data_IF_275844681319
#
_entry.id   IF_275844681319
#
_cell.length_a   1.000
_cell.length_b   1.000
_cell.length_c   1.000
_cell.angle_alpha   90.00
_cell.angle_beta   90.00
_cell.angle_gamma   90.00
#
_symmetry.space_group_name_H-M   'P 1'
#
loop_
_entity.id
_entity.type
_entity.pdbx_description
1 polymer ?
#
# COMPACT_ATOMS: atom_id res chain seq x y z
N UNK A 1 -34.26 -14.94 48.07
CA UNK A 1 -34.28 -16.26 47.03
C UNK A 1 -34.50 -15.73 45.75
N UNK A 2 -34.16 -15.39 44.85
CA UNK A 2 -34.45 -15.91 43.49
C UNK A 2 -34.44 -14.22 42.50
N UNK A 3 -33.78 -13.67 41.83
CA UNK A 3 -33.33 -13.90 40.65
C UNK A 3 -34.10 -13.93 39.48
N UNK A 4 -34.52 -13.65 38.20
CA UNK A 4 -34.53 -13.59 36.71
C UNK A 4 -34.57 -12.04 36.05
N UNK A 5 -33.29 -11.91 35.35
CA UNK A 5 -32.80 -11.29 33.99
C UNK A 5 -33.86 -9.98 32.75
N UNK A 6 -33.49 -8.80 33.12
CA UNK A 6 -32.72 -8.08 31.79
C UNK A 6 -33.40 -7.97 30.74
N UNK A 7 -34.54 -6.67 30.57
CA UNK A 7 -34.40 -6.33 29.07
C UNK A 7 -34.00 -4.65 29.77
N UNK A 8 -33.17 -3.63 29.95
CA UNK A 8 -33.34 -2.23 29.22
C UNK A 8 -33.31 -1.68 28.32
N UNK A 9 -34.73 -1.18 28.07
CA UNK A 9 -34.62 -0.38 26.91
C UNK A 9 -34.53 1.23 27.31
N UNK A 10 -33.84 2.10 26.90
CA UNK A 10 -33.82 3.45 27.23
C UNK A 10 -33.03 4.30 26.41
N UNK A 11 -32.92 5.21 25.53
CA UNK A 11 -32.25 6.05 25.61
C UNK A 11 -31.92 5.82 23.75
N UNK A 12 -32.63 6.46 22.67
CA UNK A 12 -33.44 7.45 22.49
C UNK A 12 -32.10 8.24 21.80
N UNK A 13 -31.93 8.15 20.06
CA UNK A 13 -31.39 9.17 19.11
C UNK A 13 -29.52 9.19 18.96
N UNK A 14 -29.49 9.61 18.22
CA UNK A 14 -28.00 9.45 18.02
C UNK A 14 -27.18 10.66 18.29
N UNK A 15 -28.08 11.26 18.90
CA UNK A 15 -27.44 12.94 20.01
C UNK A 15 -26.80 12.65 21.30
N UNK A 16 -26.96 11.20 21.58
CA UNK A 16 -26.00 10.95 23.05
C UNK A 16 -24.49 10.39 23.30
N UNK A 17 -24.27 9.80 22.11
CA UNK A 17 -22.91 9.44 22.03
C UNK A 17 -21.37 10.44 22.28
N UNK A 18 -21.35 11.51 22.27
CA UNK A 18 -20.38 12.27 21.96
C UNK A 18 -20.62 13.62 23.68
N UNK A 19 -20.47 12.59 24.51
CA UNK A 19 -20.73 13.48 26.30
C UNK A 19 -19.58 11.94 27.27
N UNK A 20 -19.43 10.92 26.97
CA UNK A 20 -18.83 9.80 27.46
C UNK A 20 -17.28 9.95 26.87
N UNK A 21 -16.12 10.62 26.97
CA UNK A 21 -14.68 10.65 26.78
C UNK A 21 -13.97 8.93 26.90
N UNK A 22 -14.59 7.99 26.45
CA UNK A 22 -14.45 6.71 25.91
C UNK A 22 -14.03 6.15 24.41
N UNK A 23 -12.68 6.30 24.09
CA UNK A 23 -12.37 5.27 22.71
C UNK A 23 -13.13 4.12 22.50
N UNK A 24 -13.86 4.22 21.40
CA UNK A 24 -15.28 3.10 21.11
C UNK A 24 -14.29 2.33 20.53
N UNK A 25 -13.21 1.15 21.24
CA UNK A 25 -12.51 0.18 20.12
C UNK A 25 -13.66 -1.16 19.70
N UNK A 26 -14.55 -1.30 19.16
CA UNK A 26 -15.18 -1.96 18.62
C UNK A 26 -15.36 -2.44 16.74
N UNK A 27 -14.90 -3.66 16.59
CA UNK A 27 -15.05 -4.13 15.71
C UNK A 27 -16.61 -4.41 15.10
N UNK A 28 -16.77 -2.97 14.01
CA UNK A 28 -18.24 -3.25 13.36
C UNK A 28 -18.49 -4.35 12.81
N UNK A 29 -20.17 -5.23 12.58
CA UNK A 29 -20.34 -6.41 12.30
C UNK A 29 -21.10 -6.05 10.97
N UNK A 30 -20.98 -7.01 9.89
CA UNK A 30 -22.35 -6.51 8.50
C UNK A 30 -23.76 -6.37 8.75
N UNK A 31 -24.35 -6.79 10.12
CA UNK A 31 -25.48 -6.12 10.85
C UNK A 31 -25.79 -4.85 11.04
N UNK A 32 -24.75 -4.11 11.69
CA UNK A 32 -25.34 -3.33 11.99
C UNK A 32 -24.96 -1.93 11.13
N UNK A 33 -24.78 -2.40 9.70
CA UNK A 33 -24.94 -1.69 8.66
C UNK A 33 -26.33 -1.41 8.05
N UNK A 34 -27.27 -1.73 8.63
CA UNK A 34 -28.62 -2.07 7.58
C UNK A 34 -29.58 -1.21 7.99
N UNK A 35 -29.57 0.05 8.98
CA UNK A 35 -30.43 1.05 9.73
C UNK A 35 -30.36 2.45 9.45
N UNK A 36 -29.18 2.74 8.79
CA UNK A 36 -29.47 4.31 8.26
C UNK A 36 -30.00 4.60 7.38
N UNK A 37 -30.50 5.99 7.20
CA UNK A 37 -31.69 6.16 5.75
C UNK A 37 -30.48 7.39 4.76
N UNK A 38 -30.75 7.23 3.69
CA UNK A 38 -30.90 7.43 2.28
C UNK A 38 -29.04 8.52 1.97
N UNK A 39 -28.52 8.46 2.74
CA UNK A 39 -27.22 9.76 2.93
C UNK A 39 -26.14 8.67 3.49
N UNK A 40 -26.33 7.83 3.75
CA UNK A 40 -25.25 6.73 4.68
C UNK A 40 -24.67 5.80 3.96
N UNK A 41 -25.12 5.43 2.72
CA UNK A 41 -24.74 4.69 1.49
C UNK A 41 -23.55 5.41 0.66
N UNK A 42 -24.37 6.98 0.53
CA UNK A 42 -23.37 7.78 -0.58
C UNK A 42 -21.76 7.80 0.49
N UNK A 43 -21.83 7.51 1.93
CA UNK A 43 -20.78 7.68 2.39
C UNK A 43 -20.29 6.55 2.72
N UNK A 44 -20.68 5.48 2.32
CA UNK A 44 -20.47 3.73 2.48
C UNK A 44 -20.09 3.19 1.80
N UNK A 45 -20.48 4.39 0.27
CA UNK A 45 -19.62 4.25 -0.75
C UNK A 45 -18.46 4.82 -0.95
N UNK A 46 -18.09 5.75 0.05
CA UNK A 46 -16.59 6.00 0.11
C UNK A 46 -15.98 5.31 1.79
N UNK A 47 -16.59 4.55 2.51
CA UNK A 47 -16.20 4.30 3.54
C UNK A 47 -16.70 2.80 3.85
N UNK A 48 -16.52 2.15 2.78
CA UNK A 48 -17.32 0.33 2.49
C UNK A 48 -17.40 0.16 1.10
N UNK A 49 -17.01 1.34 0.03
CA UNK A 49 -16.58 1.03 -1.45
C UNK A 49 -15.16 0.25 -1.21
N UNK A 50 -14.59 -0.46 -1.98
CA UNK A 50 -13.46 -0.83 -1.97
C UNK A 50 -12.45 -0.47 -1.73
N UNK A 51 -11.38 -0.82 -0.52
CA UNK A 51 -10.33 0.19 -0.98
C UNK A 51 -10.11 -0.10 -2.00
N UNK A 52 -9.83 0.64 -2.60
CA UNK A 52 -8.98 0.54 -4.12
C UNK A 52 -7.53 0.54 -3.75
N UNK A 53 -6.87 -0.30 -3.07
CA UNK A 53 -5.75 -0.61 -2.66
C UNK A 53 -4.55 -0.63 -3.49
N UNK A 54 -3.62 -0.09 -3.80
CA UNK A 54 -2.66 -0.05 -4.95
C UNK A 54 -1.52 -1.37 -4.26
N UNK A 55 -1.47 -2.11 -4.65
CA UNK A 55 0.13 -3.07 -3.79
C UNK A 55 0.95 -2.89 -5.36
N UNK A 56 2.58 -3.45 -4.53
CA UNK A 56 3.24 -3.56 -6.00
C UNK A 56 4.30 -5.09 -5.23
N UNK A 57 4.84 -5.84 -6.04
CA UNK A 57 5.90 -7.07 -5.80
C UNK A 57 6.75 -7.30 -6.88
N UNK A 58 7.66 -7.61 -6.06
CA UNK A 58 8.98 -7.99 -6.85
C UNK A 58 10.05 -8.16 -5.96
N UNK A 59 10.38 -9.28 -6.85
CA UNK A 59 11.81 -9.55 -5.83
C UNK A 59 13.43 -9.09 -6.46
N UNK A 60 13.85 -8.12 -5.88
CA UNK A 60 15.38 -7.43 -5.81
C UNK A 60 16.51 -8.57 -5.97
N UNK A 61 17.27 -8.31 -7.34
CA UNK A 61 18.08 -9.08 -7.10
C UNK A 61 18.88 -8.14 -6.57
N UNK A 62 19.93 -8.54 -5.62
CA UNK A 62 20.87 -7.59 -4.62
C UNK A 62 22.27 -7.56 -5.44
N UNK A 63 22.61 -7.99 -6.10
CA UNK A 63 24.41 -8.11 -7.06
C UNK A 63 24.49 -8.17 -8.17
N UNK A 64 25.70 -7.32 -8.41
CA UNK A 64 25.66 -7.41 -9.84
C UNK A 64 26.89 -7.04 -10.05
N UNK A 65 27.91 -6.91 -11.07
CA UNK A 65 29.22 -6.68 -11.91
C UNK A 65 29.38 -5.52 -12.56
N UNK A 66 30.22 -4.73 -12.28
CA UNK A 66 30.74 -3.49 -12.73
C UNK A 66 30.55 -3.71 -14.52
N UNK A 67 30.18 -3.39 -15.55
CA UNK A 67 30.47 -3.27 -17.09
C UNK A 67 29.82 -5.07 -17.66
N UNK A 68 29.12 -5.76 -16.64
CA UNK A 68 28.73 -6.73 -16.77
C UNK A 68 26.50 -6.31 -16.95
N UNK A 69 25.84 -7.36 -18.04
CA UNK A 69 24.48 -6.63 -18.05
C UNK A 69 24.11 -6.98 -16.66
N UNK A 70 23.13 -6.45 -15.96
CA UNK A 70 22.72 -6.74 -14.85
C UNK A 70 21.37 -7.33 -15.04
N UNK A 71 21.24 -8.88 -14.53
CA UNK A 71 20.17 -9.80 -14.55
C UNK A 71 19.33 -9.12 -13.65
N UNK A 72 18.47 -7.83 -13.91
CA UNK A 72 17.79 -7.16 -12.94
C UNK A 72 16.35 -8.05 -12.85
N UNK A 73 15.58 -7.25 -12.40
CA UNK A 73 13.93 -7.62 -12.00
C UNK A 73 12.43 -7.04 -12.38
N UNK A 74 11.32 -7.79 -12.38
CA UNK A 74 10.48 -6.73 -12.45
C UNK A 74 9.78 -6.58 -11.19
N UNK A 75 9.04 -5.37 -11.07
CA UNK A 75 7.99 -5.08 -10.37
C UNK A 75 6.89 -4.94 -11.01
N UNK A 76 5.53 -5.29 -10.21
CA UNK A 76 3.94 -5.44 -10.58
C UNK A 76 3.50 -4.99 -9.77
N UNK A 77 2.37 -3.80 -10.19
CA UNK A 77 1.57 -2.95 -9.38
C UNK A 77 0.03 -4.14 -10.11
N UNK A 78 -0.45 -3.64 -8.55
CA UNK A 78 -2.08 -4.17 -8.59
C UNK A 78 -2.86 -3.16 -7.35
N UNK A 79 -4.51 -3.63 -8.46
CA UNK A 79 -5.32 -2.50 -7.78
C UNK A 79 -5.12 -1.27 -8.26
N UNK A 80 -5.78 -0.10 -7.10
CA UNK A 80 -6.03 1.15 -7.84
C UNK A 80 -6.09 1.25 -8.68
N UNK A 81 -5.98 2.35 -9.76
CA UNK A 81 -6.65 3.00 -11.02
C UNK A 81 -4.81 2.80 -12.34
N UNK A 82 -5.70 1.40 -13.15
CA UNK A 82 -4.59 1.70 -14.05
C UNK A 82 -4.40 2.84 -15.16
N UNK A 83 -3.50 3.28 -15.82
CA UNK A 83 -2.23 2.49 -15.86
C UNK A 83 -1.59 2.96 -14.71
N UNK A 84 -0.40 2.21 -14.62
CA UNK A 84 0.70 2.15 -13.32
C UNK A 84 2.10 3.12 -14.06
N UNK A 85 2.59 3.65 -13.58
CA UNK A 85 4.01 4.90 -13.82
C UNK A 85 5.02 4.25 -12.39
N UNK A 86 5.94 3.40 -13.16
CA UNK A 86 7.26 2.91 -12.27
C UNK A 86 8.26 4.26 -12.33
N UNK A 87 8.86 4.36 -11.12
CA UNK A 87 10.40 4.71 -10.53
C UNK A 87 11.25 4.09 -9.71
N UNK A 88 12.30 4.41 -10.18
CA UNK A 88 13.34 4.12 -8.77
C UNK A 88 13.60 4.99 -7.95
N UNK A 89 13.49 4.52 -6.78
CA UNK A 89 13.83 5.62 -5.78
C UNK A 89 15.06 5.07 -4.97
N UNK A 90 15.55 6.29 -4.32
CA UNK A 90 17.12 6.23 -4.18
C UNK A 90 18.07 6.33 -4.98
N UNK A 91 19.21 6.25 -4.58
CA UNK A 91 20.79 6.42 -5.29
C UNK A 91 20.90 5.50 -6.03
N UNK A 92 20.81 4.70 -7.56
CA UNK A 92 21.18 3.87 -8.03
C UNK A 92 22.58 4.01 -8.47
N UNK A 93 23.42 2.53 -8.89
CA UNK A 93 24.62 2.61 -9.70
C UNK A 93 24.46 3.56 -11.26
N UNK A 94 24.83 4.15 -11.41
CA UNK A 94 25.29 4.91 -12.73
C UNK A 94 25.00 3.66 -14.22
N UNK A 95 24.22 3.98 -15.22
CA UNK A 95 23.55 2.82 -15.89
C UNK A 95 22.76 1.72 -15.66
N UNK A 96 22.07 1.97 -14.24
CA UNK A 96 20.90 1.35 -14.26
C UNK A 96 19.14 2.29 -14.08
N UNK A 97 18.28 1.60 -15.20
CA UNK A 97 16.77 2.17 -14.96
C UNK A 97 15.95 1.47 -15.02
N UNK A 98 14.72 2.01 -14.62
CA UNK A 98 13.78 1.17 -14.97
C UNK A 98 12.73 1.42 -15.94
N UNK A 99 11.66 0.59 -16.42
CA UNK A 99 10.77 0.78 -17.44
C UNK A 99 9.85 1.40 -16.67
N UNK A 100 9.06 3.14 -17.26
CA UNK A 100 8.60 3.20 -16.53
C UNK A 100 6.65 2.74 -16.83
N UNK A 101 6.69 2.21 -17.80
CA UNK A 101 5.74 1.18 -18.16
C UNK A 101 5.50 -0.39 -17.68
N UNK A 102 6.71 -1.01 -18.06
CA UNK A 102 6.50 -2.33 -17.61
C UNK A 102 7.07 -2.52 -16.15
N UNK A 103 8.03 -1.96 -15.08
CA UNK A 103 8.72 -2.44 -14.37
C UNK A 103 9.46 -2.82 -14.02
N UNK A 104 10.38 -3.00 -15.56
CA UNK A 104 11.66 -4.31 -15.55
C UNK A 104 12.60 -3.17 -15.09
N UNK A 105 13.41 -3.47 -13.86
CA UNK A 105 14.61 -2.76 -14.08
C UNK A 105 15.79 -3.89 -14.45
N UNK A 106 16.62 -2.87 -15.10
CA UNK A 106 17.55 -3.33 -15.91
C UNK A 106 18.77 -2.36 -16.33
N UNK A 107 20.51 -2.72 -16.81
CA UNK A 107 20.90 -1.88 -17.49
C UNK A 107 22.49 -2.59 -17.13
N UNK A 108 23.42 -1.77 -17.32
CA UNK A 108 24.79 -2.02 -17.07
C UNK A 108 25.20 -1.05 -15.99
N UNK A 109 25.92 -1.52 -14.39
CA UNK A 109 26.77 -0.41 -13.77
C UNK A 109 28.04 -0.27 -14.07
N UNK A 110 28.32 1.26 -14.05
CA UNK A 110 29.50 1.46 -14.48
C UNK A 110 30.12 1.82 -12.98
N UNK A 111 29.31 1.70 -12.13
CA UNK A 111 30.47 2.12 -10.58
C UNK A 111 30.12 0.52 -9.33
N UNK A 112 30.94 0.44 -8.94
CA UNK A 112 30.96 -0.65 -8.03
C UNK A 112 31.19 0.07 -6.29
N UNK A 113 30.23 -0.70 -5.47
CA UNK A 113 30.12 -0.41 -4.44
C UNK A 113 28.79 -0.82 -3.98
N UNK A 114 28.52 -0.42 -2.56
CA UNK A 114 27.04 -0.65 -1.91
C UNK A 114 26.17 0.27 -1.72
N UNK A 115 25.04 0.00 -2.53
CA UNK A 115 24.08 1.29 -2.67
C UNK A 115 22.99 0.76 -1.60
N UNK A 116 22.39 1.68 -0.55
CA UNK A 116 21.42 0.94 0.19
C UNK A 116 20.42 2.06 -0.24
N UNK A 117 19.20 1.51 0.52
CA UNK A 117 18.02 2.15 1.11
C UNK A 117 17.17 2.48 -0.69
N UNK A 118 17.69 1.28 -1.57
CA UNK A 118 16.96 1.19 -2.81
C UNK A 118 15.78 0.78 -2.73
N UNK A 119 14.96 1.16 -3.93
CA UNK A 119 13.74 0.85 -4.08
C UNK A 119 12.61 1.31 -5.14
N UNK A 120 11.63 0.71 -5.79
CA UNK A 120 11.07 0.82 -7.04
C UNK A 120 9.64 1.04 -6.93
N UNK A 121 9.03 2.44 -7.24
CA UNK A 121 8.10 2.72 -6.73
C UNK A 121 7.02 2.42 -8.07
N UNK A 122 5.54 2.60 -7.56
CA UNK A 122 4.57 2.16 -8.52
C UNK A 122 3.59 3.47 -8.32
N UNK A 123 2.94 4.15 -9.32
CA UNK A 123 1.90 5.58 -8.93
C UNK A 123 0.72 4.99 -10.01
N UNK A 124 -0.17 5.26 -9.53
CA UNK A 124 -1.28 4.58 -10.00
C UNK A 124 -2.00 6.19 -10.67
N UNK A 125 -2.99 6.09 -11.62
CA UNK A 125 -3.64 7.21 -12.43
C UNK A 125 -4.00 8.36 -11.29
N UNK A 126 -4.83 7.31 -10.25
CA UNK A 126 -5.40 8.15 -9.40
C UNK A 126 -3.98 8.83 -7.87
N UNK A 127 -2.93 9.38 -8.39
CA UNK A 127 -1.79 9.98 -7.84
C UNK A 127 -1.59 8.50 -6.28
N UNK A 128 -1.90 7.63 -6.15
CA UNK A 128 -1.75 6.77 -5.17
C UNK A 128 -0.26 6.03 -5.05
N UNK A 129 0.70 5.99 -4.51
CA UNK A 129 2.15 5.45 -4.67
C UNK A 129 2.13 4.71 -3.50
N UNK A 130 2.99 3.72 -4.30
CA UNK A 130 3.52 2.17 -3.79
C UNK A 130 4.98 1.97 -4.26
N UNK A 131 5.65 1.57 -2.71
CA UNK A 131 7.01 0.90 -3.16
C UNK A 131 7.30 -0.62 -2.61
N UNK A 132 7.81 -1.13 -3.36
CA UNK A 132 8.61 -2.48 -2.43
C UNK A 132 9.19 -2.04 -1.25
N UNK A 133 9.55 -3.28 -0.24
CA UNK A 133 10.72 -2.56 0.79
C UNK A 133 11.67 -2.06 0.40
N UNK A 134 12.70 -1.63 1.27
CA UNK A 134 13.82 -0.72 0.60
C UNK A 134 15.12 -1.95 0.80
N UNK A 135 15.58 -2.05 -0.03
CA UNK A 135 17.23 -3.26 -0.30
C UNK A 135 18.44 -2.64 -0.45
N UNK A 136 19.37 -3.36 -0.31
CA UNK A 136 20.73 -3.32 -0.62
C UNK A 136 21.30 -3.78 -2.12
N UNK A 137 21.58 -3.34 -3.11
CA UNK A 137 22.33 -3.78 -3.87
C UNK A 137 23.87 -3.46 -3.87
N UNK A 138 24.34 -4.79 -4.10
CA UNK A 138 25.69 -4.58 -3.95
C UNK A 138 26.24 -4.60 -5.47
N UNK A 139 27.36 -3.60 -5.92
CA UNK A 139 28.12 -3.87 -7.23
C UNK A 139 29.60 -4.08 -7.17
N UNK A 140 29.75 -5.43 -7.36
CA UNK A 140 31.55 -5.99 -7.61
C UNK A 140 32.27 -4.74 -8.60
N UNK A 141 33.80 -4.82 -8.61
CA UNK A 141 34.53 -4.50 -9.54
C UNK A 141 34.77 -6.17 -10.47
N UNK A 142 35.44 -5.26 -11.94
CA UNK A 142 35.41 -6.56 -12.55
C UNK A 142 36.86 -7.24 -12.14
#
# INVERSE_FOLDING_TARGET
MANEKFKEGGASGVGDLARMGGDVEGTLTNNDLKHGGAGFWRDMVRMGGAVISVGISGTPVTSGTVDEPYDGFTVTASGGTPPYTYALVGTWPDGIAVDPSTGEVSGTPTESGEFANLSVSATDASSNTVQIPDFTLEIAAE
#
